data_IF_795844168330
#
_entry.id   IF_795844168330
#
_cell.length_a   1.000
_cell.length_b   1.000
_cell.length_c   1.000
_cell.angle_alpha   90.00
_cell.angle_beta   90.00
_cell.angle_gamma   90.00
#
_symmetry.space_group_name_H-M   'P 1'
#
loop_
_entity.id
_entity.type
_entity.pdbx_description
1 polymer ?
#
# COMPACT_ATOMS: atom_id res chain seq x y z
N UNK A 1 16.22 -31.27 19.96
CA UNK A 1 15.08 -31.63 19.63
C UNK A 1 13.55 -30.76 19.58
N UNK A 2 14.20 -29.79 20.27
CA UNK A 2 13.39 -28.52 20.21
C UNK A 2 13.10 -27.43 18.97
N UNK A 3 14.31 -27.64 18.16
CA UNK A 3 14.16 -26.69 17.19
C UNK A 3 13.90 -27.57 15.74
N UNK A 4 13.85 -29.15 15.69
CA UNK A 4 13.26 -29.45 14.63
C UNK A 4 11.66 -29.42 14.80
N UNK A 5 10.84 -29.46 16.12
CA UNK A 5 9.77 -29.07 16.08
C UNK A 5 8.99 -27.72 15.96
N UNK A 6 10.26 -26.27 16.04
CA UNK A 6 9.67 -25.09 15.86
C UNK A 6 9.50 -25.03 14.50
N UNK A 7 10.82 -25.24 13.93
CA UNK A 7 10.81 -25.56 12.09
C UNK A 7 9.19 -26.03 11.47
N UNK A 8 9.34 -27.10 12.10
CA UNK A 8 7.92 -28.14 11.93
C UNK A 8 6.39 -26.93 12.05
N UNK A 9 6.33 -26.28 12.98
CA UNK A 9 5.16 -25.33 13.48
C UNK A 9 5.17 -24.57 12.30
N UNK A 10 6.25 -23.42 12.17
CA UNK A 10 6.34 -22.21 10.85
C UNK A 10 6.09 -23.27 9.39
N UNK A 11 6.59 -24.63 9.15
CA UNK A 11 6.02 -25.24 7.96
C UNK A 11 4.59 -25.68 7.98
N UNK A 12 3.79 -26.30 8.76
CA UNK A 12 2.93 -26.07 9.41
C UNK A 12 1.24 -24.95 9.11
N UNK A 13 1.62 -23.89 9.81
CA UNK A 13 1.45 -22.60 9.67
C UNK A 13 1.69 -21.68 7.96
N UNK A 14 3.20 -22.16 7.34
CA UNK A 14 2.81 -21.75 6.20
C UNK A 14 1.85 -22.62 5.21
N UNK A 15 1.61 -23.78 5.50
CA UNK A 15 0.71 -24.65 5.11
C UNK A 15 1.62 -25.66 3.43
N UNK A 16 2.62 -25.26 3.82
CA UNK A 16 3.54 -25.90 2.92
C UNK A 16 4.79 -27.00 3.76
N UNK A 17 4.03 -27.66 4.85
CA UNK A 17 4.80 -28.64 5.38
C UNK A 17 4.85 -29.93 4.67
N UNK A 18 5.58 -31.39 5.48
CA UNK A 18 5.75 -32.30 4.94
C UNK A 18 4.47 -33.29 6.03
N UNK A 19 3.06 -32.89 5.93
CA UNK A 19 1.80 -33.26 6.77
C UNK A 19 0.80 -32.61 6.76
N UNK A 20 -0.25 -32.96 5.77
CA UNK A 20 -1.58 -32.67 5.86
C UNK A 20 -1.99 -30.91 4.55
N UNK A 21 -2.04 -31.48 3.38
CA UNK A 21 -2.87 -30.71 2.79
C UNK A 21 -3.83 -31.42 2.76
N UNK A 22 -4.93 -30.40 4.17
CA UNK A 22 -6.18 -30.22 4.01
C UNK A 22 -6.48 -30.06 5.49
N UNK A 23 -6.80 -28.67 5.69
CA UNK A 23 -7.64 -28.30 7.17
C UNK A 23 -7.14 -27.32 7.15
N UNK A 24 -8.60 -26.49 7.14
CA UNK A 24 -8.93 -25.00 6.96
C UNK A 24 -8.56 -24.02 7.41
N UNK A 25 -7.54 -22.96 5.98
CA UNK A 25 -7.05 -21.82 5.98
C UNK A 25 -7.90 -20.83 6.86
N UNK A 26 -8.25 -20.76 8.59
CA UNK A 26 -8.89 -19.70 9.16
C UNK A 26 -8.37 -19.30 10.67
N UNK A 27 -7.17 -18.46 10.16
CA UNK A 27 -6.67 -17.56 11.00
C UNK A 27 -6.02 -16.33 9.71
N UNK A 28 -5.92 -15.24 10.18
CA UNK A 28 -5.22 -13.96 9.26
C UNK A 28 -3.76 -14.27 9.83
N UNK A 29 -2.93 -15.13 9.39
CA UNK A 29 -1.77 -15.38 9.55
C UNK A 29 -1.33 -14.23 9.93
N UNK A 30 -0.51 -13.74 10.93
CA UNK A 30 0.95 -12.80 11.07
C UNK A 30 1.83 -13.33 11.04
N UNK A 31 2.33 -13.27 9.05
CA UNK A 31 3.36 -13.33 8.86
C UNK A 31 4.90 -13.14 9.44
N UNK A 32 4.38 -11.93 9.90
CA UNK A 32 5.41 -10.68 11.05
C UNK A 32 6.06 -11.68 12.24
N UNK A 33 5.14 -12.65 12.61
CA UNK A 33 5.37 -13.20 14.06
C UNK A 33 6.06 -14.65 13.03
N UNK A 34 5.57 -15.40 12.46
CA UNK A 34 6.38 -16.39 11.21
C UNK A 34 7.80 -16.05 10.59
N UNK A 35 8.02 -14.61 10.20
CA UNK A 35 9.11 -14.48 9.83
C UNK A 35 10.13 -13.96 11.17
N UNK A 36 9.63 -13.29 12.33
CA UNK A 36 10.33 -13.44 13.16
C UNK A 36 10.64 -14.74 13.88
N UNK A 37 9.75 -15.87 14.35
CA UNK A 37 9.86 -16.85 14.68
C UNK A 37 11.22 -17.56 13.55
N UNK A 38 10.86 -17.76 12.45
CA UNK A 38 12.07 -18.29 11.59
C UNK A 38 13.45 -17.40 11.53
N UNK A 39 13.44 -16.44 11.96
CA UNK A 39 14.42 -15.47 12.13
C UNK A 39 15.37 -15.93 13.40
N UNK A 40 15.04 -15.94 14.30
CA UNK A 40 15.24 -16.78 15.64
C UNK A 40 16.06 -17.80 15.49
N UNK A 41 14.86 -19.05 14.58
CA UNK A 41 15.88 -20.08 14.74
C UNK A 41 17.22 -20.34 13.46
N UNK A 42 17.06 -19.26 12.55
CA UNK A 42 17.96 -18.82 12.04
C UNK A 42 19.25 -18.70 12.62
N UNK A 43 19.26 -17.38 13.87
CA UNK A 43 20.26 -16.93 14.52
C UNK A 43 20.86 -18.18 15.10
N UNK A 44 19.72 -18.60 15.85
CA UNK A 44 20.41 -19.79 16.64
C UNK A 44 21.11 -20.99 15.94
N UNK A 45 20.90 -21.94 14.59
CA UNK A 45 21.37 -22.51 13.35
C UNK A 45 22.32 -21.74 13.32
N UNK A 46 22.96 -20.73 12.37
CA UNK A 46 24.11 -20.27 12.32
C UNK A 46 24.66 -20.30 13.90
N UNK A 47 24.64 -19.77 15.04
CA UNK A 47 25.70 -19.86 16.24
C UNK A 47 25.67 -21.85 16.25
N UNK A 48 25.33 -22.35 16.28
CA UNK A 48 25.47 -23.96 16.76
C UNK A 48 25.93 -24.18 15.82
N UNK A 49 25.99 -23.71 14.33
CA UNK A 49 27.37 -24.12 13.25
C UNK A 49 28.67 -23.73 13.23
N UNK A 50 28.82 -22.13 13.96
CA UNK A 50 29.60 -21.79 13.73
C UNK A 50 30.65 -22.41 15.50
N UNK A 51 29.79 -22.47 16.31
CA UNK A 51 30.62 -23.85 17.38
C UNK A 51 30.62 -24.83 17.40
N UNK A 52 30.43 -25.52 15.95
CA UNK A 52 30.97 -27.06 15.35
C UNK A 52 31.83 -26.54 14.68
N UNK A 53 32.19 -25.48 13.55
CA UNK A 53 32.98 -25.50 12.92
C UNK A 53 34.62 -25.11 13.89
N UNK A 54 34.43 -24.22 15.17
CA UNK A 54 35.40 -23.82 15.87
C UNK A 54 35.63 -25.04 16.61
N UNK A 55 34.89 -26.22 17.12
CA UNK A 55 35.18 -27.32 17.49
C UNK A 55 35.93 -28.23 16.41
N UNK A 56 35.65 -27.90 14.68
CA UNK A 56 36.40 -29.00 14.28
C UNK A 56 37.87 -28.45 14.00
N UNK A 57 37.88 -26.62 14.13
CA UNK A 57 39.29 -26.24 14.05
C UNK A 57 39.96 -26.64 15.05
N UNK A 58 39.39 -26.40 16.38
CA UNK A 58 40.69 -26.69 17.58
C UNK A 58 41.04 -28.50 17.43
N UNK A 59 40.16 -29.48 17.23
CA UNK A 59 40.61 -30.51 17.28
C UNK A 59 41.45 -30.87 16.24
N UNK A 60 41.43 -30.36 15.02
CA UNK A 60 42.46 -30.31 13.77
C UNK A 60 43.72 -29.95 14.05
N UNK A 61 43.65 -28.25 14.92
CA UNK A 61 44.78 -28.28 15.42
C UNK A 61 45.32 -28.85 16.28
N UNK A 62 44.92 -29.77 17.65
CA UNK A 62 45.15 -30.58 18.44
C UNK A 62 45.78 -31.54 17.66
N UNK A 63 45.04 -32.23 16.80
CA UNK A 63 45.79 -33.47 16.12
C UNK A 63 47.05 -32.89 15.74
N UNK A 64 47.11 -31.70 14.81
CA UNK A 64 48.39 -31.33 14.26
C UNK A 64 49.35 -31.08 15.56
N UNK A 65 49.15 -30.55 16.83
CA UNK A 65 50.09 -30.50 17.56
C UNK A 65 50.48 -31.55 18.27
N UNK A 66 49.75 -32.69 18.23
CA UNK A 66 50.11 -34.25 18.88
C UNK A 66 51.04 -34.67 17.87
N UNK A 67 51.03 -34.61 16.26
CA UNK A 67 51.76 -35.05 15.57
C UNK A 67 53.30 -34.77 15.84
N UNK A 68 53.02 -33.27 16.15
CA UNK A 68 54.09 -32.01 16.14
C UNK A 68 55.65 -32.97 17.34
N UNK A 69 54.61 -33.15 18.35
CA UNK A 69 55.48 -33.55 19.83
C UNK A 69 55.87 -34.99 19.52
N UNK A 70 55.13 -36.19 18.90
CA UNK A 70 55.62 -37.17 18.15
C UNK A 70 56.48 -37.23 18.01
N UNK A 71 57.08 -36.14 16.64
CA UNK A 71 58.27 -35.96 16.05
C UNK A 71 59.79 -35.44 16.77
N UNK A 72 58.94 -34.43 17.49
CA UNK A 72 60.30 -33.90 18.95
C UNK A 72 60.27 -34.48 19.87
N UNK A 73 59.63 -35.79 20.44
CA UNK A 73 60.57 -36.30 21.59
C UNK A 73 61.28 -37.13 21.79
N UNK A 74 62.74 -36.76 22.30
CA UNK A 74 63.51 -38.12 22.71
C UNK A 74 62.96 -39.32 22.64
N UNK A 75 63.89 -40.33 22.11
CA UNK A 75 63.56 -42.00 22.87
C UNK A 75 63.03 -42.74 23.19
N UNK A 76 63.43 -42.57 24.59
CA UNK A 76 63.20 -43.34 25.47
C UNK A 76 61.57 -42.68 26.05
N UNK A 77 61.73 -41.36 26.32
CA UNK A 77 59.68 -40.52 26.62
C UNK A 77 59.27 -41.24 25.26
N UNK A 78 59.08 -41.40 24.18
CA UNK A 78 58.58 -41.79 23.03
C UNK A 78 57.88 -43.04 23.11
N UNK A 79 58.74 -43.96 23.36
CA UNK A 79 58.26 -45.30 23.52
C UNK A 79 57.09 -45.36 24.95
N UNK A 80 56.97 -44.60 25.96
CA UNK A 80 56.45 -44.78 27.25
C UNK A 80 54.88 -43.89 26.68
N UNK A 81 55.21 -42.77 25.80
CA UNK A 81 53.97 -42.03 25.60
C UNK A 81 53.17 -42.30 24.08
N UNK A 82 53.62 -43.24 23.49
CA UNK A 82 52.80 -44.08 22.31
C UNK A 82 51.56 -44.28 22.14
N UNK A 83 51.64 -45.44 22.97
CA UNK A 83 49.90 -45.69 23.56
C UNK A 83 49.02 -44.47 23.99
N UNK A 84 49.37 -43.62 25.18
CA UNK A 84 48.55 -42.36 25.17
C UNK A 84 48.10 -41.25 23.97
N UNK A 85 49.19 -41.10 23.15
CA UNK A 85 49.35 -40.55 21.74
C UNK A 85 48.49 -40.87 20.63
N UNK A 86 48.90 -42.15 20.53
CA UNK A 86 47.77 -43.36 19.79
C UNK A 86 45.93 -43.15 19.93
N UNK A 87 46.12 -43.58 21.68
CA UNK A 87 44.78 -43.26 21.64
C UNK A 87 43.53 -41.70 21.65
N UNK A 88 44.65 -41.05 22.00
CA UNK A 88 43.96 -39.17 22.22
C UNK A 88 44.09 -39.11 20.53
N UNK A 89 44.96 -39.51 19.29
CA UNK A 89 44.60 -39.67 18.03
C UNK A 89 43.39 -40.03 16.95
N UNK A 90 43.22 -41.78 17.87
CA UNK A 90 41.93 -42.69 17.54
C UNK A 90 40.52 -41.52 18.18
N UNK A 91 40.65 -41.03 19.10
CA UNK A 91 39.82 -40.15 20.05
C UNK A 91 39.51 -39.28 19.52
N UNK A 92 40.20 -37.89 18.65
CA UNK A 92 40.59 -37.28 18.04
C UNK A 92 39.38 -37.33 16.75
N UNK A 93 40.03 -38.00 15.43
CA UNK A 93 39.27 -39.12 14.62
C UNK A 93 37.77 -39.29 15.01
N UNK A 94 37.77 -39.74 15.83
CA UNK A 94 36.20 -39.89 16.20
C UNK A 94 35.32 -38.66 16.21
N UNK A 95 36.04 -37.47 17.04
CA UNK A 95 35.57 -36.55 17.69
C UNK A 95 35.19 -35.47 15.77
N UNK A 96 36.29 -35.87 15.12
CA UNK A 96 36.02 -34.97 13.33
C UNK A 96 34.80 -35.62 12.74
N UNK A 97 34.93 -36.95 13.28
CA UNK A 97 33.69 -38.15 12.20
C UNK A 97 32.24 -37.65 12.87
N UNK A 98 32.16 -37.57 14.45
CA UNK A 98 31.04 -36.96 14.78
C UNK A 98 30.78 -35.94 14.36
N UNK A 99 31.78 -34.89 14.12
CA UNK A 99 30.89 -33.45 13.77
C UNK A 99 30.83 -33.41 12.35
N UNK A 100 31.90 -34.21 11.35
CA UNK A 100 31.13 -34.79 9.76
C UNK A 100 29.87 -34.63 9.72
N UNK A 101 29.32 -35.76 10.11
CA UNK A 101 27.94 -36.16 10.56
C UNK A 101 27.14 -35.14 10.89
N UNK A 102 27.47 -34.22 11.81
CA UNK A 102 26.88 -33.25 12.36
C UNK A 102 26.25 -32.39 11.19
N UNK A 103 26.97 -32.15 10.53
CA UNK A 103 27.45 -31.28 9.44
C UNK A 103 26.63 -31.22 8.17
N UNK A 104 25.82 -32.90 8.21
CA UNK A 104 25.28 -33.56 7.18
C UNK A 104 24.10 -33.12 6.94
N UNK A 105 23.81 -32.34 8.35
CA UNK A 105 22.30 -31.61 8.24
C UNK A 105 22.20 -30.55 7.91
N UNK A 106 22.56 -30.22 6.83
CA UNK A 106 22.30 -29.20 5.74
C UNK A 106 21.20 -29.34 5.19
N UNK A 107 19.91 -30.54 4.81
CA UNK A 107 19.01 -30.09 4.65
C UNK A 107 17.95 -29.83 5.11
N UNK A 108 18.82 -29.30 6.14
CA UNK A 108 17.86 -27.99 7.83
C UNK A 108 17.63 -26.46 7.19
N UNK A 109 18.99 -26.41 6.47
CA UNK A 109 19.40 -24.94 6.05
C UNK A 109 18.74 -24.89 5.12
N UNK A 110 18.59 -25.69 3.78
CA UNK A 110 17.71 -25.30 2.06
C UNK A 110 16.33 -25.26 2.16
N UNK A 111 15.42 -26.13 3.42
CA UNK A 111 14.65 -25.79 4.12
C UNK A 111 14.06 -24.81 4.93
N UNK A 112 14.89 -23.71 5.60
CA UNK A 112 15.14 -22.82 6.11
C UNK A 112 15.35 -21.71 4.85
N UNK A 113 15.82 -21.80 3.90
CA UNK A 113 15.92 -21.10 3.01
C UNK A 113 15.17 -20.68 2.21
N UNK A 114 14.05 -22.05 1.73
CA UNK A 114 12.87 -22.19 0.83
C UNK A 114 11.96 -21.93 2.08
N UNK A 115 11.84 -21.91 3.20
CA UNK A 115 10.78 -21.52 4.04
C UNK A 115 10.33 -19.41 3.88
N UNK A 116 12.09 -19.36 4.23
CA UNK A 116 12.11 -17.41 4.38
C UNK A 116 11.94 -17.07 2.59
N UNK A 117 11.95 -17.92 1.73
CA UNK A 117 11.40 -17.28 0.22
C UNK A 117 9.78 -17.46 0.41
N UNK A 118 9.14 -18.49 0.68
CA UNK A 118 7.81 -18.99 0.88
C UNK A 118 6.87 -17.77 1.78
N UNK A 119 8.08 -16.96 2.83
CA UNK A 119 6.92 -16.09 3.56
C UNK A 119 7.15 -14.66 2.96
N UNK A 120 8.08 -14.64 2.29
CA UNK A 120 8.29 -13.32 1.49
C UNK A 120 7.47 -12.83 0.75
N UNK A 121 7.42 -14.06 -0.26
CA UNK A 121 6.65 -14.32 -1.57
C UNK A 121 4.96 -13.79 -0.65
N UNK A 122 4.40 -14.83 0.54
CA UNK A 122 3.43 -14.59 1.19
C UNK A 122 2.84 -13.73 1.49
N UNK A 123 3.78 -12.32 2.22
CA UNK A 123 3.97 -10.47 2.84
C UNK A 123 3.78 -10.34 1.45
N UNK A 124 4.02 -10.26 0.23
CA UNK A 124 4.16 -9.42 -0.71
C UNK A 124 2.86 -9.57 -1.33
N UNK A 125 2.20 -11.09 -1.32
CA UNK A 125 1.03 -11.16 -1.92
C UNK A 125 -0.10 -10.09 -0.70
N UNK A 126 -0.43 -10.60 0.35
CA UNK A 126 -1.34 -9.98 1.12
C UNK A 126 -0.82 -8.43 1.41
N UNK A 127 0.54 -7.73 1.09
CA UNK A 127 0.41 -6.56 1.05
C UNK A 127 0.02 -6.07 -0.37
N UNK A 128 -0.16 -6.45 -1.52
CA UNK A 128 -0.61 -6.68 -2.76
C UNK A 128 -2.15 -6.48 -2.35
N UNK A 129 -3.24 -7.62 -1.63
CA UNK A 129 -4.47 -7.49 -1.48
C UNK A 129 -4.86 -6.30 -0.03
N UNK A 130 -3.54 -5.62 0.20
CA UNK A 130 -3.95 -4.59 0.55
C UNK A 130 -4.54 -3.42 0.12
N UNK A 131 -3.02 -3.29 -0.14
CA UNK A 131 -2.80 -2.05 -1.63
C UNK A 131 -4.17 -2.08 -2.82
N UNK A 132 -4.58 -3.55 -3.35
CA UNK A 132 -6.00 -3.32 -4.26
C UNK A 132 -7.15 -2.89 -2.85
N UNK A 133 -7.16 -2.98 -1.63
CA UNK A 133 -8.53 -2.61 -1.30
C UNK A 133 -8.21 -1.43 -0.83
N UNK A 134 -7.37 -0.66 -0.64
CA UNK A 134 -6.79 0.52 -0.35
C UNK A 134 -7.12 1.42 -1.85
N UNK A 135 -6.62 1.00 -2.91
CA UNK A 135 -7.05 1.51 -4.11
C UNK A 135 -8.72 1.34 -4.52
N UNK A 136 -9.29 0.68 -3.74
CA UNK A 136 -10.45 0.37 -4.19
C UNK A 136 -11.91 1.61 -3.55
N UNK A 137 -10.90 1.63 -1.87
CA UNK A 137 -11.31 2.63 -1.04
C UNK A 137 -11.21 4.00 -1.62
N UNK A 138 -9.94 4.25 -1.39
CA UNK A 138 -9.23 5.32 -2.62
C UNK A 138 -10.31 6.02 -3.52
N UNK A 139 -10.61 5.19 -4.08
CA UNK A 139 -11.79 5.20 -5.56
C UNK A 139 -12.67 5.51 -5.51
N UNK A 140 -13.53 4.72 -4.08
CA UNK A 140 -14.67 4.95 -4.20
C UNK A 140 -14.86 6.25 -2.71
N UNK A 141 -13.78 7.00 -1.96
CA UNK A 141 -13.57 8.60 -1.34
C UNK A 141 -13.54 9.07 -3.00
N UNK A 142 -13.12 8.93 -3.45
CA UNK A 142 -12.44 9.67 -5.23
C UNK A 142 -14.04 10.60 -5.35
N UNK A 143 -14.89 9.16 -5.95
CA UNK A 143 -16.22 9.41 -6.65
C UNK A 143 -17.26 10.03 -4.83
N UNK A 144 -16.98 9.90 -4.16
CA UNK A 144 -17.82 10.68 -3.08
C UNK A 144 -17.37 11.97 -3.28
N UNK A 145 -16.01 12.38 -2.98
CA UNK A 145 -15.84 13.76 -3.11
C UNK A 145 -16.15 14.57 -4.32
N UNK A 146 -15.50 13.85 -5.41
CA UNK A 146 -16.45 14.65 -7.02
C UNK A 146 -17.66 14.74 -6.57
N UNK A 147 -18.63 13.85 -6.25
CA UNK A 147 -20.28 14.43 -6.12
C UNK A 147 -20.34 15.40 -4.92
N UNK A 148 -19.36 15.26 -3.75
CA UNK A 148 -19.39 16.61 -3.33
C UNK A 148 -19.03 17.87 -3.06
N UNK A 149 -18.18 17.48 -4.34
CA UNK A 149 -17.75 18.65 -5.16
C UNK A 149 -18.88 19.47 -5.65
N UNK A 150 -19.36 18.53 -6.89
CA UNK A 150 -20.44 19.11 -7.59
C UNK A 150 -21.81 19.82 -6.75
N UNK A 151 -22.01 18.97 -5.66
CA UNK A 151 -22.84 19.99 -4.77
C UNK A 151 -22.68 21.48 -4.10
N UNK A 152 -21.43 21.59 -3.71
CA UNK A 152 -20.73 22.52 -3.06
C UNK A 152 -20.74 24.00 -4.97
N UNK A 153 -20.60 22.89 -5.76
CA UNK A 153 -20.74 24.31 -6.82
C UNK A 153 -22.03 24.72 -7.40
N UNK A 154 -22.84 23.69 -7.48
CA UNK A 154 -24.41 24.09 -7.14
C UNK A 154 -24.90 25.10 -6.47
N UNK A 155 -24.01 24.93 -4.57
CA UNK A 155 -24.82 26.20 -3.88
C UNK A 155 -23.97 27.19 -3.82
N UNK A 156 -22.36 27.62 -4.36
CA UNK A 156 -21.79 28.40 -5.02
C UNK A 156 -22.80 29.08 -6.00
N UNK A 157 -23.26 28.57 -7.10
CA UNK A 157 -23.83 29.07 -7.88
C UNK A 157 -25.08 29.88 -7.68
N UNK A 158 -25.86 28.96 -6.63
CA UNK A 158 -27.27 29.63 -6.23
C UNK A 158 -26.47 30.79 -4.90
N UNK A 159 -26.08 30.76 -4.06
CA UNK A 159 -25.44 32.21 -3.68
C UNK A 159 -25.20 33.53 -4.78
N UNK A 160 -24.20 33.23 -5.60
CA UNK A 160 -24.26 33.71 -6.24
C UNK A 160 -25.37 34.33 -7.26
N UNK A 161 -26.25 33.74 -7.73
CA UNK A 161 -27.43 34.49 -7.96
C UNK A 161 -28.37 34.87 -6.97
N UNK A 162 -28.41 34.90 -5.72
CA UNK A 162 -29.55 35.14 -5.18
C UNK A 162 -28.45 36.80 -4.56
N UNK A 163 -27.09 36.77 -4.07
CA UNK A 163 -26.48 37.77 -3.78
C UNK A 163 -26.67 39.07 -4.60
N UNK A 164 -27.24 39.17 -6.13
CA UNK A 164 -27.37 40.42 -6.47
C UNK A 164 -28.96 40.77 -5.95
N UNK A 165 -29.79 39.92 -5.83
CA UNK A 165 -31.12 40.26 -5.87
C UNK A 165 -31.47 40.88 -4.24
N UNK A 166 -30.89 39.95 -3.26
CA UNK A 166 -30.53 40.57 -1.97
C UNK A 166 -29.75 41.90 -1.84
N UNK A 167 -29.49 42.31 -2.57
CA UNK A 167 -28.49 43.93 -2.60
C UNK A 167 -29.86 44.66 -3.14
N UNK A 168 -30.47 44.49 -4.43
CA UNK A 168 -31.20 45.07 -4.53
C UNK A 168 -32.66 45.67 -3.69
N UNK A 169 -32.76 44.20 -3.01
CA UNK A 169 -34.31 44.31 -2.15
C UNK A 169 -34.01 45.32 -1.09
N UNK A 170 -32.77 45.04 -0.18
CA UNK A 170 -32.26 45.68 0.77
C UNK A 170 -31.97 47.41 0.63
N UNK A 171 -31.61 48.13 -0.93
CA UNK A 171 -31.36 49.03 -0.94
C UNK A 171 -33.31 49.39 -1.61
N UNK A 172 -33.79 48.67 -1.61
CA UNK A 172 -35.19 49.15 -1.75
C UNK A 172 -35.87 49.52 -1.01
N UNK A 173 -35.22 48.68 0.75
CA UNK A 173 -35.80 48.72 1.70
C UNK A 173 -34.80 50.36 2.71
N UNK A 174 -33.95 50.90 2.06
CA UNK A 174 -33.38 52.24 2.57
C UNK A 174 -34.37 53.23 2.09
N UNK A 175 -34.80 53.92 3.82
CA UNK A 175 -35.86 55.10 3.61
C UNK A 175 -35.18 56.20 2.80
N UNK A 176 -34.82 56.12 1.38
CA UNK A 176 -34.16 56.92 0.31
C UNK A 176 -35.28 57.43 -0.67
N UNK A 177 -36.10 56.69 -0.92
CA UNK A 177 -37.76 56.86 -1.76
C UNK A 177 -39.21 57.13 -0.72
N UNK A 178 -39.40 58.37 -1.01
CA UNK A 178 -40.87 58.95 -0.16
C UNK A 178 -41.79 58.55 -0.62
N UNK A 179 -42.56 56.91 -0.74
CA UNK A 179 -43.54 56.78 -1.36
C UNK A 179 -45.04 56.83 -1.32
N UNK A 180 -45.09 58.20 -0.79
CA UNK A 180 -46.36 58.91 -0.11
C UNK A 180 -46.48 60.12 -1.22
N UNK A 181 -45.82 60.42 -1.79
CA UNK A 181 -45.97 62.01 -2.48
C UNK A 181 -46.70 62.02 -3.64
N UNK A 182 -47.87 62.72 -3.38
CA UNK A 182 -49.17 62.38 -4.59
C UNK A 182 -48.37 63.54 -6.11
N UNK A 183 -47.17 63.29 -6.00
CA UNK A 183 -46.78 64.66 -7.52
C UNK A 183 -45.57 63.88 -8.10
N UNK A 184 -45.39 62.83 -9.11
CA UNK A 184 -44.50 62.44 -9.71
C UNK A 184 -43.13 62.97 -9.78
N UNK A 185 -42.97 64.52 -9.92
CA UNK A 185 -41.84 65.20 -9.95
C UNK A 185 -41.14 65.74 -8.22
N UNK A 186 -41.69 64.96 -7.22
CA UNK A 186 -41.21 64.98 -6.12
C UNK A 186 -40.63 63.35 -5.43
N UNK A 187 -41.49 62.41 -5.98
CA UNK A 187 -41.06 61.08 -5.46
C UNK A 187 -39.86 60.16 -5.78
N UNK A 188 -38.72 61.52 -6.66
CA UNK A 188 -37.60 61.30 -7.39
C UNK A 188 -37.11 62.04 -7.05
N UNK A 189 -36.17 61.79 -5.55
CA UNK A 189 -34.69 62.77 -5.36
C UNK A 189 -33.54 62.67 -6.79
N UNK A 190 -33.40 63.96 -6.96
CA UNK A 190 -32.63 64.64 -9.07
C UNK A 190 -31.35 63.75 -8.68
N UNK A 191 -31.43 62.68 -7.55
CA UNK A 191 -29.87 61.33 -7.95
C UNK A 191 -30.31 60.05 -7.98
N UNK A 192 -31.60 59.95 -8.43
CA UNK A 192 -32.04 58.24 -9.16
C UNK A 192 -31.21 58.08 -10.02
N UNK A 193 -31.06 58.41 -10.72
CA UNK A 193 -30.25 58.04 -12.16
C UNK A 193 -28.84 57.72 -11.59
N UNK A 194 -28.32 58.19 -10.51
CA UNK A 194 -26.82 57.60 -10.11
C UNK A 194 -27.29 56.26 -9.36
N UNK A 195 -28.01 55.54 -8.96
CA UNK A 195 -28.78 54.49 -8.84
C UNK A 195 -28.33 53.72 -9.93
N UNK A 196 -29.01 53.97 -11.40
CA UNK A 196 -28.72 52.78 -12.11
C UNK A 196 -27.53 53.09 -12.75
N UNK A 197 -26.87 54.04 -13.13
CA UNK A 197 -25.21 54.44 -13.05
C UNK A 197 -24.33 53.50 -12.33
N UNK A 198 -24.94 53.28 -10.90
CA UNK A 198 -23.95 52.42 -10.13
C UNK A 198 -24.13 50.93 -10.18
N UNK A 199 -25.76 50.70 -10.10
CA UNK A 199 -26.17 49.21 -10.15
C UNK A 199 -26.17 48.20 -11.45
N UNK A 200 -26.20 49.25 -12.03
CA UNK A 200 -26.31 48.46 -13.73
C UNK A 200 -25.01 47.83 -13.43
N UNK A 201 -24.19 48.79 -13.49
CA UNK A 201 -22.83 48.34 -13.97
C UNK A 201 -22.04 47.53 -13.05
N UNK A 202 -22.38 47.23 -11.90
CA UNK A 202 -21.71 46.38 -10.85
C UNK A 202 -22.70 45.16 -11.11
N UNK A 203 -23.54 44.82 -11.17
CA UNK A 203 -24.49 43.80 -11.76
C UNK A 203 -24.04 43.25 -12.76
N UNK A 204 -23.79 44.04 -13.99
CA UNK A 204 -23.23 43.56 -15.05
C UNK A 204 -21.90 42.96 -15.02
N UNK A 205 -20.78 43.63 -13.56
CA UNK A 205 -20.02 42.96 -13.68
C UNK A 205 -19.63 42.12 -12.75
N UNK A 206 -20.51 41.72 -12.03
CA UNK A 206 -20.41 40.53 -11.27
C UNK A 206 -21.16 39.24 -11.85
N UNK A 207 -22.15 39.75 -12.85
CA UNK A 207 -22.52 38.52 -13.43
C UNK A 207 -21.73 38.02 -14.58
N UNK A 208 -21.49 38.80 -15.29
CA UNK A 208 -20.47 38.92 -16.43
C UNK A 208 -18.73 38.47 -16.05
N UNK A 209 -18.68 38.70 -14.63
CA UNK A 209 -17.31 38.12 -14.10
C UNK A 209 -17.53 36.21 -13.73
N UNK A 210 -18.70 36.25 -12.89
CA UNK A 210 -19.09 34.58 -12.84
C UNK A 210 -19.48 34.15 -14.02
N UNK A 211 -19.80 34.38 -15.15
CA UNK A 211 -19.89 33.83 -16.46
C UNK A 211 -18.59 33.43 -17.40
N UNK A 212 -17.78 34.83 -17.38
CA UNK A 212 -16.57 34.48 -17.56
C UNK A 212 -15.85 33.39 -16.74
N UNK A 213 -15.55 33.19 -15.93
CA UNK A 213 -15.05 32.68 -14.78
C UNK A 213 -15.75 30.97 -14.87
N UNK A 214 -17.00 30.70 -14.79
CA UNK A 214 -17.38 29.69 -14.74
C UNK A 214 -17.12 28.83 -16.35
N UNK A 215 -17.59 29.73 -17.57
CA UNK A 215 -16.82 29.27 -18.99
C UNK A 215 -15.27 28.75 -18.99
N UNK A 216 -14.51 29.96 -18.34
CA UNK A 216 -12.99 30.06 -18.60
C UNK A 216 -12.21 28.68 -17.66
N UNK A 217 -12.86 28.38 -16.10
CA UNK A 217 -12.08 27.23 -15.37
C UNK A 217 -13.18 26.15 -16.44
N UNK A 218 -14.39 25.26 -16.31
CA UNK A 218 -14.97 24.53 -16.65
C UNK A 218 -13.50 24.17 -18.34
N UNK A 219 -13.59 24.87 -19.09
CA UNK A 219 -12.73 24.77 -20.30
C UNK A 219 -11.31 24.37 -19.79
N UNK A 220 -10.67 25.16 -18.58
CA UNK A 220 -9.10 24.95 -18.30
C UNK A 220 -9.07 23.46 -17.46
N UNK A 221 -10.22 22.80 -16.66
CA UNK A 221 -10.00 21.78 -15.97
C UNK A 221 -10.17 20.87 -17.15
N UNK A 222 -10.82 20.69 -18.60
CA UNK A 222 -10.57 20.01 -19.17
C UNK A 222 -9.79 19.68 -19.95
N UNK A 223 -8.99 20.77 -20.12
CA UNK A 223 -7.88 20.14 -20.81
C UNK A 223 -6.98 20.23 -20.35
N UNK A 224 -6.23 20.50 -18.50
CA UNK A 224 -6.07 19.60 -18.22
C UNK A 224 -6.10 17.82 -17.95
N UNK A 225 -7.12 17.80 -17.87
CA UNK A 225 -7.63 16.33 -17.73
C UNK A 225 -7.34 15.96 -19.11
N UNK A 226 -7.30 16.20 -19.99
CA UNK A 226 -7.33 15.52 -21.43
C UNK A 226 -5.57 15.12 -21.60
N UNK A 227 -4.65 16.55 -20.65
CA UNK A 227 -3.10 16.41 -20.98
C UNK A 227 -2.92 14.99 -20.14
N UNK A 228 -3.29 14.73 -19.28
CA UNK A 228 -3.23 14.22 -18.02
C UNK A 228 -3.30 12.30 -18.48
N UNK A 229 -4.55 12.39 -18.95
CA UNK A 229 -4.97 10.89 -19.76
C UNK A 229 -4.18 11.17 -20.70
N UNK A 230 -3.60 12.14 -21.82
CA UNK A 230 -2.92 11.68 -22.45
C UNK A 230 -1.74 11.17 -22.36
N UNK A 231 -0.84 11.72 -21.27
CA UNK A 231 0.31 11.65 -20.69
C UNK A 231 0.44 10.06 -20.32
N UNK A 232 -0.74 9.67 -19.10
CA UNK A 232 -0.67 8.52 -19.16
C UNK A 232 -0.85 7.49 -20.28
N UNK A 233 -1.61 7.49 -21.06
CA UNK A 233 -1.77 6.93 -22.33
C UNK A 233 -0.24 6.67 -23.42
N UNK A 234 0.36 7.74 -23.28
CA UNK A 234 1.36 7.61 -24.46
C UNK A 234 2.45 7.59 -23.90
N UNK A 235 2.61 6.74 -22.75
CA UNK A 235 3.66 6.30 -21.65
C UNK A 235 4.19 4.65 -21.90
N UNK A 236 3.46 3.77 -22.29
CA UNK A 236 3.04 2.66 -22.69
C UNK A 236 4.04 2.30 -23.53
N UNK A 237 4.63 2.85 -24.59
CA UNK A 237 4.93 2.65 -26.16
C UNK A 237 6.16 3.14 -26.09
N UNK A 238 7.12 3.33 -25.33
CA UNK A 238 8.01 3.82 -25.61
C UNK A 238 9.29 3.65 -24.69
N UNK A 239 9.52 2.13 -24.26
CA UNK A 239 11.20 1.93 -23.85
C UNK A 239 12.09 1.53 -24.67
N UNK A 240 12.54 2.77 -24.93
CA UNK A 240 14.35 2.51 -25.36
C UNK A 240 14.94 3.33 -24.56
N UNK A 241 16.17 2.94 -23.58
CA UNK A 241 16.96 3.25 -22.79
C UNK A 241 17.89 4.80 -22.94
N UNK A 242 18.27 5.36 -21.87
CA UNK A 242 19.67 5.88 -21.90
C UNK A 242 19.89 5.99 -20.60
N UNK A 243 21.04 5.81 -19.88
CA UNK A 243 21.41 6.31 -18.71
C UNK A 243 22.01 7.37 -18.62
N UNK A 244 21.86 8.08 -16.92
CA UNK A 244 23.37 9.00 -16.93
C UNK A 244 23.37 10.17 -16.69
N UNK A 245 22.56 11.14 -15.40
CA UNK A 245 23.33 12.01 -14.84
C UNK A 245 22.32 12.62 -13.31
N UNK A 246 22.60 12.61 -12.26
CA UNK A 246 22.05 12.95 -11.61
C UNK A 246 22.13 14.48 -10.89
N UNK A 247 21.28 15.03 -10.15
CA UNK A 247 21.45 16.14 -8.87
C UNK A 247 20.20 16.04 -7.94
N UNK A 248 20.92 15.89 -6.52
CA UNK A 248 19.43 15.53 -5.70
C UNK A 248 19.35 17.13 -5.01
N UNK A 249 17.78 16.99 -4.95
CA UNK A 249 17.69 17.94 -3.27
C UNK A 249 16.06 18.02 -3.10
N UNK A 250 15.46 17.63 -1.88
CA UNK A 250 14.60 16.92 -1.28
C UNK A 250 13.38 17.74 -1.02
N UNK A 251 11.79 16.92 -1.61
CA UNK A 251 10.52 17.43 -0.79
C UNK A 251 9.70 16.30 -1.25
N UNK A 252 8.57 16.04 -0.60
CA UNK A 252 7.36 15.32 -0.69
C UNK A 252 6.99 14.07 -1.10
N UNK A 253 7.24 13.37 -0.50
CA UNK A 253 6.62 12.01 -0.61
C UNK A 253 5.21 11.40 -0.79
N UNK A 254 4.41 11.21 -2.32
CA UNK A 254 3.64 11.34 -2.78
C UNK A 254 3.74 10.04 -3.35
N UNK A 255 2.56 8.99 -2.59
CA UNK A 255 2.52 7.89 -3.09
C UNK A 255 2.75 7.27 -4.75
N UNK A 256 3.44 6.94 -5.25
CA UNK A 256 3.55 6.31 -6.33
C UNK A 256 3.11 4.56 -6.47
N UNK A 257 1.76 4.78 -6.96
CA UNK A 257 0.86 3.45 -7.59
C UNK A 257 1.25 2.92 -9.10
N UNK A 258 2.13 1.91 -8.79
CA UNK A 258 2.52 1.07 -9.71
C UNK A 258 1.38 -0.11 -10.36
N UNK A 259 0.82 -0.52 -11.02
CA UNK A 259 -0.08 -1.42 -12.04
C UNK A 259 -0.32 -2.62 -11.15
N UNK A 260 -1.40 -2.69 -11.20
CA UNK A 260 -2.19 -4.11 -11.13
C UNK A 260 -3.27 -4.33 -12.24
N UNK A 261 -2.73 -4.05 -13.76
CA UNK A 261 -3.79 -4.41 -14.85
C UNK A 261 -5.03 -5.99 -14.47
N UNK A 262 -5.93 -5.78 -14.71
CA UNK A 262 -6.88 -6.91 -15.27
C UNK A 262 -8.72 -5.66 -15.48
N UNK A 263 -8.72 -5.80 -16.78
CA UNK A 263 -9.91 -6.03 -17.98
C UNK A 263 -11.12 -5.33 -16.69
N UNK A 264 -12.12 -4.97 -17.54
CA UNK A 264 -13.46 -4.44 -17.37
C UNK A 264 -13.75 -4.00 -18.39
N UNK A 265 -14.89 -4.40 -19.13
CA UNK A 265 -15.44 -4.18 -20.27
C UNK A 265 -16.72 -3.30 -20.00
N UNK A 266 -16.99 -1.90 -20.63
CA UNK A 266 -17.70 -1.20 -19.78
C UNK A 266 -18.82 -1.53 -20.94
N UNK A 267 -19.76 -1.90 -19.56
CA UNK A 267 -20.96 -1.61 -20.09
C UNK A 267 -22.11 -0.76 -19.61
N UNK A 268 -22.29 -0.24 -21.00
CA UNK A 268 -23.33 1.24 -20.95
C UNK A 268 -24.55 0.97 -19.75
N UNK A 269 -24.56 1.52 -18.85
CA UNK A 269 -25.52 1.77 -18.14
C UNK A 269 -26.76 3.02 -19.26
N UNK A 270 -27.59 2.57 -20.25
CA UNK A 270 -28.93 3.28 -20.25
C UNK A 270 -30.07 3.64 -19.52
N UNK A 271 -29.99 5.44 -19.09
CA UNK A 271 -30.88 5.40 -17.74
C UNK A 271 -32.45 5.02 -18.52
N UNK A 272 -32.50 4.52 -19.53
CA UNK A 272 -34.01 4.13 -19.43
C UNK A 272 -34.66 2.71 -18.81
N UNK A 273 -33.37 2.24 -17.97
CA UNK A 273 -33.75 1.08 -17.60
C UNK A 273 -34.72 0.88 -16.30
N UNK A 274 -34.73 1.78 -15.68
CA UNK A 274 -35.02 2.61 -14.07
C UNK A 274 -36.67 2.65 -14.11
N UNK A 275 -37.14 3.31 -15.52
CA UNK A 275 -38.85 3.50 -15.14
C UNK A 275 -39.65 2.46 -15.42
N UNK A 276 -39.41 1.21 -15.88
CA UNK A 276 -40.30 -0.23 -15.97
C UNK A 276 -40.36 -1.17 -15.36
N UNK A 277 -39.99 -1.09 -13.77
CA UNK A 277 -40.04 -1.85 -12.58
C UNK A 277 -41.13 -1.13 -11.83
N UNK A 278 -42.22 -0.54 -12.52
CA UNK A 278 -43.20 -0.97 -11.95
C UNK A 278 -44.75 -1.19 -12.70
N UNK A 279 -45.09 -2.65 -12.70
CA UNK A 279 -46.14 -3.33 -13.09
C UNK A 279 -46.13 -5.05 -12.56
N UNK A 280 -45.89 -5.50 -12.06
CA UNK A 280 -47.33 -6.71 -12.26
C UNK A 280 -47.57 -7.23 -10.72
N UNK A 281 -48.68 -8.00 -10.50
CA UNK A 281 -49.60 -7.67 -9.30
C UNK A 281 -49.61 -8.31 -7.94
N UNK A 282 -50.43 -8.54 -7.39
CA UNK A 282 -50.74 -8.92 -5.41
C UNK A 282 -51.38 -10.40 -5.94
N UNK A 283 -50.69 -11.22 -5.15
CA UNK A 283 -51.20 -12.61 -5.03
C UNK A 283 -50.95 -12.75 -3.64
N UNK A 284 -52.19 -12.65 -2.50
CA UNK A 284 -52.84 -13.71 -2.28
C UNK A 284 -52.77 -14.46 -1.27
N UNK A 285 -52.52 -14.75 0.14
CA UNK A 285 -52.51 -15.87 0.97
C UNK A 285 -53.80 -14.98 1.83
N UNK A 286 -54.79 -15.69 1.86
CA UNK A 286 -55.36 -17.34 2.71
C UNK A 286 -55.14 -17.36 3.80
N UNK A 287 -56.70 -16.95 4.31
CA UNK A 287 -57.12 -16.91 5.64
C UNK A 287 -57.49 -18.15 6.30
N UNK A 288 -57.32 -18.47 7.26
CA UNK A 288 -58.03 -19.34 8.58
C UNK A 288 -58.59 -20.92 8.40
N UNK A 289 -59.07 -21.75 9.38
CA UNK A 289 -59.30 -21.12 10.52
C UNK A 289 -58.53 -21.16 11.70
#
# INVERSE_FOLDING_TARGET
MGHANALYGVEHQTGHGIGKIGGEAKERYDYRTLVRELGVIHSQYYLSLGTVTWCRISAEFLRAKLQHLQRVLPEERRAELEVPCRMLDERIEFLLSNIECASVYNGIKERMESQQTVLFNLIAQSDNLINVGLAKDSKEMAVASKQDSSAMKIIALLTTFFLPGTFIATFFAMPLFDWSAPTLSRVTNRHFWVYWAVTGPLTLTTMAGVMVWALWHNRHVERLQKTARDSVGSGSTGDKGQEGKGQATPGEQTPKTSESKKRARSQNYSFRGILNRRKRPSAAVGAQP
#
